data_IF_873905162426
#
_entry.id   IF_873905162426
#
_cell.length_a   1.000
_cell.length_b   1.000
_cell.length_c   1.000
_cell.angle_alpha   90.00
_cell.angle_beta   90.00
_cell.angle_gamma   90.00
#
_symmetry.space_group_name_H-M   'P 1'
#
loop_
_entity.id
_entity.type
_entity.pdbx_description
1 polymer ?
#
# COMPACT_ATOMS: atom_id res chain seq x y z
N UNK A 1 59.05 -19.06 -26.28
CA UNK A 1 58.89 -19.61 -25.23
C UNK A 1 57.78 -18.93 -23.84
N UNK A 2 57.30 -20.27 -23.27
CA UNK A 2 56.05 -19.54 -22.42
C UNK A 2 56.36 -18.64 -21.21
N UNK A 3 55.19 -17.97 -21.18
CA UNK A 3 55.48 -17.46 -19.98
C UNK A 3 54.02 -17.43 -19.41
N UNK A 4 53.99 -18.19 -18.40
CA UNK A 4 53.05 -19.08 -17.46
C UNK A 4 52.20 -18.21 -16.38
N UNK A 5 50.53 -18.03 -16.94
CA UNK A 5 49.58 -17.49 -16.21
C UNK A 5 50.08 -18.20 -14.48
N UNK A 6 49.85 -17.01 -13.38
CA UNK A 6 49.39 -18.01 -12.53
C UNK A 6 48.46 -17.09 -11.98
N UNK A 7 46.83 -17.73 -12.07
CA UNK A 7 45.93 -17.09 -11.27
C UNK A 7 45.45 -17.94 -10.19
N UNK A 8 45.68 -17.55 -8.69
CA UNK A 8 45.35 -18.18 -7.53
C UNK A 8 44.05 -17.60 -7.46
N UNK A 9 42.58 -18.78 -7.69
CA UNK A 9 41.54 -18.80 -7.29
C UNK A 9 41.22 -18.64 -5.44
N UNK A 10 40.99 -17.72 -4.75
CA UNK A 10 40.08 -18.33 -3.88
C UNK A 10 39.04 -18.69 -3.50
N UNK A 11 38.90 -19.84 -3.48
CA UNK A 11 37.64 -20.43 -3.52
C UNK A 11 36.49 -20.13 -1.98
N UNK A 12 36.29 -19.29 -1.89
CA UNK A 12 35.35 -18.76 -0.59
C UNK A 12 34.03 -19.78 -0.58
N UNK A 13 34.20 -21.23 0.35
CA UNK A 13 33.07 -21.59 0.22
C UNK A 13 31.86 -21.18 1.65
N UNK A 14 31.41 -20.30 0.94
CA UNK A 14 30.20 -19.72 1.69
C UNK A 14 29.40 -21.34 2.39
N UNK A 15 29.56 -21.04 3.66
CA UNK A 15 28.35 -22.04 4.57
C UNK A 15 27.34 -21.47 4.30
N UNK A 16 26.09 -21.97 3.58
CA UNK A 16 24.85 -21.41 3.65
C UNK A 16 24.64 -22.68 4.92
N UNK A 17 24.63 -21.49 6.51
CA UNK A 17 23.75 -22.00 7.40
C UNK A 17 22.14 -22.10 6.92
N UNK A 18 21.83 -23.12 6.57
CA UNK A 18 20.53 -23.08 6.76
C UNK A 18 19.63 -23.18 7.99
N UNK A 19 18.81 -22.14 8.25
CA UNK A 19 18.42 -21.39 9.16
C UNK A 19 16.92 -22.81 9.05
N UNK A 20 16.56 -23.69 9.42
CA UNK A 20 15.55 -24.39 9.12
C UNK A 20 14.20 -23.50 9.59
N UNK A 21 13.47 -23.12 8.61
CA UNK A 21 12.02 -22.71 8.81
C UNK A 21 10.99 -23.56 9.33
N UNK A 22 11.33 -23.75 10.44
CA UNK A 22 10.10 -24.00 11.37
C UNK A 22 8.77 -24.16 11.04
N UNK A 23 8.37 -24.70 10.20
CA UNK A 23 7.19 -24.25 10.29
C UNK A 23 6.20 -25.35 11.13
N UNK A 24 5.92 -24.82 12.55
CA UNK A 24 5.04 -24.97 13.57
C UNK A 24 4.29 -23.65 13.39
N UNK A 25 3.10 -23.81 14.16
CA UNK A 25 1.99 -22.94 14.74
C UNK A 25 3.26 -22.51 15.83
N UNK A 26 3.17 -21.49 16.46
CA UNK A 26 3.78 -20.73 17.90
C UNK A 26 2.93 -22.05 18.82
N UNK A 27 3.76 -22.57 19.57
CA UNK A 27 3.07 -23.03 20.87
C UNK A 27 2.72 -22.54 21.71
N UNK A 28 0.84 -21.85 21.83
CA UNK A 28 0.85 -20.89 22.75
C UNK A 28 0.50 -21.93 23.85
N UNK A 29 0.63 -22.72 24.19
CA UNK A 29 0.28 -23.35 25.52
C UNK A 29 -1.21 -24.59 25.90
N UNK A 30 -1.26 -25.23 26.19
CA UNK A 30 -2.91 -25.82 26.51
C UNK A 30 -3.44 -24.98 27.31
N UNK A 31 -4.30 -24.71 26.87
CA UNK A 31 -5.42 -23.82 27.47
C UNK A 31 -5.53 -22.18 26.77
N UNK A 32 -5.29 -22.26 25.02
CA UNK A 32 -5.77 -21.30 24.56
C UNK A 32 -6.75 -21.54 23.58
N UNK A 33 -7.79 -20.71 23.96
CA UNK A 33 -9.10 -20.49 23.04
C UNK A 33 -9.49 -19.45 22.31
N UNK A 34 -9.04 -19.67 20.89
CA UNK A 34 -9.33 -18.10 20.04
C UNK A 34 -10.68 -17.46 20.49
N UNK A 35 -11.67 -17.77 20.40
CA UNK A 35 -12.97 -17.64 20.98
C UNK A 35 -12.99 -16.79 22.41
N UNK A 36 -11.64 -17.28 23.36
CA UNK A 36 -11.78 -16.34 24.37
C UNK A 36 -11.74 -15.26 24.62
N UNK A 37 -12.87 -14.82 24.03
CA UNK A 37 -12.10 -13.01 23.84
C UNK A 37 -13.53 -12.35 22.51
N UNK A 38 -14.22 -13.77 22.14
CA UNK A 38 -15.19 -13.29 21.06
C UNK A 38 -15.66 -11.94 21.34
N UNK A 39 -16.45 -11.09 20.63
CA UNK A 39 -17.69 -10.12 20.72
C UNK A 39 -18.14 -9.49 21.58
N UNK A 40 -18.62 -10.42 22.30
CA UNK A 40 -19.54 -9.99 23.01
C UNK A 40 -19.27 -9.51 24.14
N UNK A 41 -17.94 -9.83 24.67
CA UNK A 41 -16.65 -9.29 25.72
C UNK A 41 -16.81 -8.10 25.36
N UNK A 42 -16.50 -7.65 24.24
CA UNK A 42 -16.42 -6.26 23.91
C UNK A 42 -17.81 -5.56 23.94
N UNK A 43 -18.77 -6.24 23.39
CA UNK A 43 -20.49 -5.69 23.50
C UNK A 43 -20.49 -5.44 25.09
N UNK A 44 -20.18 -6.30 25.50
CA UNK A 44 -20.38 -5.63 27.21
C UNK A 44 -19.88 -4.26 27.77
N UNK A 45 -18.73 -4.53 27.63
CA UNK A 45 -17.65 -3.34 27.22
C UNK A 45 -18.54 -2.02 26.78
N UNK A 46 -18.87 -1.90 25.70
CA UNK A 46 -19.33 -1.37 24.96
C UNK A 46 -21.15 -0.81 25.31
N UNK A 47 -21.74 -1.96 26.29
CA UNK A 47 -23.01 -1.32 26.82
C UNK A 47 -22.43 -0.70 28.23
N UNK A 48 -22.09 0.63 28.59
CA UNK A 48 -22.07 1.35 29.89
C UNK A 48 -23.49 0.59 30.58
N UNK A 49 -23.23 0.42 31.61
CA UNK A 49 -25.08 -0.16 32.52
C UNK A 49 -26.00 0.80 32.27
N UNK A 50 -26.83 0.00 31.77
CA UNK A 50 -28.04 0.92 31.44
C UNK A 50 -28.96 1.09 32.73
N UNK A 51 -28.40 2.01 33.55
CA UNK A 51 -29.44 2.62 34.56
C UNK A 51 -30.90 2.98 33.86
N UNK A 52 -31.94 2.22 34.03
CA UNK A 52 -32.91 3.24 33.65
C UNK A 52 -33.22 4.79 33.81
N UNK A 53 -32.62 5.22 32.90
CA UNK A 53 -32.60 6.75 32.68
C UNK A 53 -34.14 6.93 32.40
N UNK A 54 -34.89 7.91 33.42
CA UNK A 54 -36.05 8.56 33.35
C UNK A 54 -36.13 9.04 31.65
N UNK A 55 -37.48 8.72 30.81
CA UNK A 55 -37.29 8.95 29.54
C UNK A 55 -36.64 10.14 28.98
N UNK A 56 -35.46 10.09 28.42
CA UNK A 56 -34.98 10.87 27.86
C UNK A 56 -35.36 11.27 26.55
N UNK A 57 -36.03 11.57 26.20
CA UNK A 57 -36.62 12.21 24.77
C UNK A 57 -35.51 12.49 24.15
N UNK A 58 -35.62 11.46 23.41
CA UNK A 58 -34.50 11.35 22.14
C UNK A 58 -34.26 12.60 21.31
N UNK A 59 -34.33 13.69 21.83
CA UNK A 59 -34.25 15.14 21.13
C UNK A 59 -33.42 14.68 19.80
N UNK A 60 -33.99 14.99 18.90
CA UNK A 60 -33.60 15.09 17.26
C UNK A 60 -32.83 15.67 17.45
N UNK A 61 -31.26 14.56 17.29
CA UNK A 61 -30.20 15.34 17.34
C UNK A 61 -29.81 15.76 15.58
N UNK A 62 -30.20 16.76 15.33
CA UNK A 62 -30.05 17.73 13.93
C UNK A 62 -28.66 17.63 13.13
N UNK A 63 -28.14 16.57 13.48
CA UNK A 63 -26.99 16.87 12.76
C UNK A 63 -26.89 14.87 12.06
N UNK A 64 -26.94 14.64 10.61
CA UNK A 64 -26.87 13.53 10.51
C UNK A 64 -25.48 12.33 10.54
N UNK A 65 -25.70 11.15 9.79
CA UNK A 65 -24.68 10.20 9.72
C UNK A 65 -23.41 10.82 10.11
N UNK A 66 -23.10 11.99 9.40
CA UNK A 66 -21.63 12.15 9.02
C UNK A 66 -21.55 13.48 10.01
N UNK A 67 -21.80 13.89 10.84
CA UNK A 67 -22.25 14.93 11.84
C UNK A 67 -20.86 14.40 12.81
N UNK A 68 -19.80 15.55 13.25
CA UNK A 68 -19.13 15.22 14.43
C UNK A 68 -19.47 14.94 15.75
N UNK A 69 -18.81 14.02 16.45
CA UNK A 69 -19.55 13.47 17.75
C UNK A 69 -18.97 14.64 18.94
N UNK A 70 -17.71 15.63 18.06
CA UNK A 70 -17.31 16.80 19.14
C UNK A 70 -16.40 17.20 17.63
N UNK A 71 -15.78 18.50 18.77
CA UNK A 71 -15.10 19.74 17.98
C UNK A 71 -13.81 19.92 18.86
N UNK A 72 -13.93 19.71 20.11
CA UNK A 72 -13.22 19.74 20.69
C UNK A 72 -11.63 18.96 20.79
N UNK A 73 -10.41 19.55 20.61
CA UNK A 73 -9.25 19.07 20.84
C UNK A 73 -8.81 17.96 21.93
N UNK A 74 -8.06 16.86 21.39
CA UNK A 74 -8.19 15.56 22.66
C UNK A 74 -7.30 16.06 23.50
N UNK A 75 -7.34 15.61 25.00
CA UNK A 75 -6.66 16.33 25.71
C UNK A 75 -5.06 16.29 25.90
N UNK A 76 -4.69 16.69 25.95
CA UNK A 76 -2.72 17.33 25.98
C UNK A 76 -2.42 16.33 27.09
N UNK A 77 -2.97 16.59 28.12
CA UNK A 77 -2.67 16.13 29.53
C UNK A 77 -2.65 13.93 29.05
N UNK A 78 -3.46 14.05 28.49
CA UNK A 78 -3.27 12.38 28.28
C UNK A 78 -2.22 12.38 26.84
N UNK A 79 -2.80 12.84 25.93
CA UNK A 79 -2.21 12.71 24.89
C UNK A 79 -1.20 13.44 24.25
N UNK A 80 0.02 13.44 24.66
CA UNK A 80 0.95 14.96 23.95
C UNK A 80 1.47 14.20 22.77
N UNK A 81 1.85 15.00 22.16
CA UNK A 81 1.97 15.44 20.35
C UNK A 81 3.21 14.77 20.60
N UNK A 82 3.69 14.03 19.81
CA UNK A 82 4.95 13.43 19.06
C UNK A 82 4.65 13.37 17.23
N UNK A 83 5.99 14.35 17.24
CA UNK A 83 6.06 13.54 15.75
C UNK A 83 7.25 12.73 15.26
N UNK A 84 7.72 11.83 16.10
CA UNK A 84 8.67 10.74 16.15
C UNK A 84 8.30 9.60 15.21
N UNK A 85 7.23 9.70 14.96
CA UNK A 85 6.56 8.92 13.76
C UNK A 85 6.83 8.64 12.80
N UNK A 86 7.37 10.28 12.10
CA UNK A 86 7.81 10.67 10.97
C UNK A 86 9.29 9.61 10.43
N UNK A 87 10.34 9.58 11.43
CA UNK A 87 11.66 8.84 11.32
C UNK A 87 11.18 7.71 11.44
N UNK A 88 10.48 6.63 12.08
CA UNK A 88 10.17 5.22 11.72
C UNK A 88 9.71 5.00 10.64
N UNK A 89 8.37 5.42 10.68
CA UNK A 89 7.41 5.61 8.74
C UNK A 89 7.25 6.30 8.41
N UNK A 90 8.84 7.20 7.55
CA UNK A 90 8.46 8.18 6.29
C UNK A 90 7.05 7.91 5.41
N UNK A 91 6.66 9.33 5.27
CA UNK A 91 5.86 9.57 4.06
C UNK A 91 6.62 10.18 2.85
N UNK A 92 6.89 9.05 2.05
CA UNK A 92 8.44 9.48 0.47
C UNK A 92 7.49 10.33 -0.30
N UNK A 93 6.50 9.76 -0.67
CA UNK A 93 5.51 10.12 -2.13
C UNK A 93 4.23 10.69 -1.82
N UNK A 94 4.60 11.65 -0.90
CA UNK A 94 3.55 12.90 -0.61
C UNK A 94 4.10 14.21 -1.00
N UNK A 95 3.47 14.90 -1.62
CA UNK A 95 3.29 16.48 -1.83
C UNK A 95 3.67 17.45 -0.99
N UNK A 96 4.52 18.47 -0.98
CA UNK A 96 4.68 19.41 0.20
C UNK A 96 3.27 19.57 0.50
N UNK A 97 2.55 20.43 -0.36
CA UNK A 97 1.58 21.07 -0.67
C UNK A 97 0.29 20.31 0.44
N UNK A 98 -0.13 19.12 0.42
CA UNK A 98 -0.66 17.92 0.66
C UNK A 98 -0.57 17.72 2.23
N UNK A 99 0.43 18.72 2.85
CA UNK A 99 0.54 18.46 4.20
C UNK A 99 -0.45 18.71 5.19
N UNK A 100 -0.90 19.27 4.68
CA UNK A 100 -2.04 20.46 5.56
C UNK A 100 -3.19 19.73 5.98
N UNK A 101 -3.19 18.52 5.09
CA UNK A 101 -4.42 17.88 5.59
C UNK A 101 -4.07 16.46 6.20
N UNK A 102 -4.76 15.65 6.83
CA UNK A 102 -4.56 14.23 7.42
C UNK A 102 -4.83 13.39 6.52
N UNK A 103 -3.18 12.63 6.53
CA UNK A 103 -2.65 11.41 5.96
C UNK A 103 -3.50 10.24 6.14
N UNK A 104 -4.68 9.53 5.44
CA UNK A 104 -4.98 8.18 5.69
C UNK A 104 -4.22 7.11 6.41
N UNK A 105 -4.32 6.22 6.78
CA UNK A 105 -2.99 5.58 7.73
C UNK A 105 -3.41 3.76 7.39
N UNK A 106 -4.62 3.96 6.82
CA UNK A 106 -5.77 2.56 6.73
C UNK A 106 -6.06 2.62 5.18
N UNK A 107 -5.83 3.30 4.86
CA UNK A 107 -6.43 3.21 3.15
C UNK A 107 -6.12 2.34 1.84
N UNK A 108 -6.82 2.02 1.33
CA UNK A 108 -6.52 0.94 -0.18
C UNK A 108 -4.95 1.02 -0.78
N UNK A 109 -4.87 2.56 -0.92
CA UNK A 109 -3.80 3.04 -1.71
C UNK A 109 -2.72 3.83 -0.55
N UNK A 110 -2.67 2.91 0.63
CA UNK A 110 -1.19 3.50 1.57
C UNK A 110 0.20 3.08 1.43
N UNK A 111 0.27 2.00 0.88
CA UNK A 111 1.66 1.23 -0.10
C UNK A 111 1.87 2.07 -1.40
N UNK A 112 1.35 3.15 -1.62
CA UNK A 112 1.70 4.47 -2.67
C UNK A 112 2.44 5.61 -2.16
N UNK A 113 2.42 5.75 -0.57
CA UNK A 113 2.63 7.00 -0.19
C UNK A 113 3.67 6.48 0.41
N UNK A 114 4.01 5.00 1.30
CA UNK A 114 4.72 4.18 1.93
C UNK A 114 5.75 3.62 1.14
N UNK A 115 7.34 3.15 1.32
CA UNK A 115 7.94 2.26 0.88
C UNK A 115 8.61 1.59 2.10
N UNK A 116 9.07 0.46 1.92
CA UNK A 116 10.32 -0.04 2.77
C UNK A 116 11.22 1.06 2.64
N UNK A 117 11.97 0.93 4.00
CA UNK A 117 12.97 1.51 4.41
C UNK A 117 14.12 1.24 3.64
N UNK A 118 14.31 -0.09 2.41
CA UNK A 118 15.22 -0.63 1.94
C UNK A 118 14.26 -0.15 0.37
N UNK A 119 15.34 1.04 -0.46
CA UNK A 119 15.47 1.33 -1.96
C UNK A 119 15.36 0.24 -2.63
N UNK A 120 15.78 -1.09 -2.34
CA UNK A 120 16.09 -2.50 -3.15
C UNK A 120 15.06 -2.96 -3.42
N UNK A 121 13.96 -2.57 -2.31
CA UNK A 121 12.70 -3.62 -2.39
C UNK A 121 11.34 -3.03 -3.21
N UNK A 122 11.37 -3.19 -4.36
CA UNK A 122 10.33 -2.63 -5.14
C UNK A 122 8.79 -2.80 -4.49
N UNK A 123 8.25 -1.18 -4.48
CA UNK A 123 7.13 -0.79 -3.91
C UNK A 123 5.90 -2.00 -3.92
N UNK A 124 5.35 -2.11 -3.26
CA UNK A 124 4.05 -2.95 -3.06
C UNK A 124 2.56 -2.08 -3.75
N UNK A 125 1.77 -3.16 -4.62
CA UNK A 125 0.77 -3.10 -5.04
C UNK A 125 -0.25 -2.22 -4.41
N UNK A 126 -1.23 -1.06 -4.60
CA UNK A 126 -2.38 -0.82 -4.24
C UNK A 126 -3.46 -1.42 -4.96
N UNK A 127 -4.81 -1.92 -4.10
CA UNK A 127 -5.73 -2.40 -5.01
C UNK A 127 -7.13 -1.59 -5.24
N UNK A 128 -7.10 -0.78 -5.99
CA UNK A 128 -8.28 -0.08 -6.59
C UNK A 128 -9.55 -0.86 -6.91
N UNK A 129 -9.30 -2.37 -7.45
CA UNK A 129 -10.36 -3.19 -7.94
C UNK A 129 -10.99 -2.33 -8.95
N UNK A 130 -11.27 -3.00 -10.39
CA UNK A 130 -10.97 -4.02 -10.24
C UNK A 130 -8.64 -4.54 -10.67
N UNK A 131 -8.37 -3.01 -10.69
CA UNK A 131 -6.64 -3.23 -10.74
C UNK A 131 -5.93 -3.65 -9.82
N UNK A 132 -4.71 -3.74 -9.71
CA UNK A 132 -3.57 -3.51 -9.26
C UNK A 132 -2.75 -2.84 -9.63
N UNK A 133 -2.53 -1.57 -8.70
CA UNK A 133 -1.59 -0.78 -9.44
C UNK A 133 -0.20 -0.17 -8.53
N UNK A 134 0.62 -0.48 -9.22
CA UNK A 134 2.62 -0.01 -8.72
C UNK A 134 3.01 0.68 -9.24
N UNK A 135 3.73 2.04 -8.24
CA UNK A 135 4.64 2.74 -8.88
C UNK A 135 6.17 2.21 -8.51
N UNK A 136 7.18 1.62 -9.87
CA UNK A 136 7.80 0.57 -10.11
C UNK A 136 9.19 2.27 -9.65
N UNK A 137 9.86 1.59 -9.01
CA UNK A 137 11.61 1.95 -8.99
C UNK A 137 12.67 1.59 -9.87
N UNK A 138 12.22 0.05 -10.53
CA UNK A 138 12.73 0.52 -11.91
C UNK A 138 12.17 0.71 -12.93
N UNK A 139 12.89 0.54 -14.37
CA UNK A 139 12.41 0.97 -15.48
C UNK A 139 11.84 -0.18 -15.76
N UNK A 140 10.23 -0.12 -16.69
CA UNK A 140 9.34 1.13 -16.47
C UNK A 140 9.20 1.82 -15.75
N UNK A 141 9.00 3.09 -15.64
CA UNK A 141 8.67 3.72 -14.99
C UNK A 141 7.45 4.55 -15.17
N UNK A 142 6.08 4.33 -14.15
CA UNK A 142 5.18 5.41 -14.67
C UNK A 142 3.97 4.61 -13.49
N UNK A 143 2.89 4.70 -13.90
CA UNK A 143 1.80 3.52 -13.73
C UNK A 143 1.96 2.38 -13.78
N UNK A 144 1.98 1.55 -13.66
CA UNK A 144 1.91 0.35 -13.30
C UNK A 144 0.60 -0.31 -13.42
N UNK A 145 -0.39 -1.44 -14.31
CA UNK A 145 -1.94 -1.44 -14.11
C UNK A 145 -1.62 -3.42 -13.99
N UNK A 146 -2.37 -4.05 -13.65
CA UNK A 146 -2.18 -5.22 -13.56
C UNK A 146 -3.69 -5.99 -13.14
N UNK A 147 -4.22 -6.36 -13.80
CA UNK A 147 -5.85 -7.02 -14.19
C UNK A 147 -5.33 -8.29 -13.36
N UNK A 148 -5.53 -8.00 -11.83
CA UNK A 148 -4.96 -9.46 -11.23
C UNK A 148 -6.13 -10.53 -11.22
N UNK A 149 -7.20 -10.60 -11.53
CA UNK A 149 -8.18 -11.60 -11.66
C UNK A 149 -7.45 -12.73 -12.92
N UNK A 150 -6.72 -12.60 -13.80
CA UNK A 150 -6.43 -13.17 -14.74
C UNK A 150 -5.14 -14.04 -14.05
N UNK A 151 -4.21 -13.71 -13.23
CA UNK A 151 -3.45 -14.39 -12.96
C UNK A 151 -3.68 -14.76 -11.67
N UNK A 152 -4.86 -15.43 -11.11
CA UNK A 152 -5.10 -16.05 -9.70
C UNK A 152 -5.14 -17.44 -9.97
N UNK A 153 -3.96 -17.88 -8.83
CA UNK A 153 -3.65 -19.01 -8.62
C UNK A 153 -4.68 -19.42 -7.59
N UNK A 154 -5.25 -20.94 -6.99
CA UNK A 154 -5.60 -21.20 -6.04
C UNK A 154 -5.18 -22.68 -5.71
N UNK A 155 -5.43 -22.63 -4.26
CA UNK A 155 -4.67 -24.04 -3.66
C UNK A 155 -5.28 -25.19 -4.43
N UNK A 156 -4.32 -26.51 -3.95
CA UNK A 156 -5.59 -27.90 -4.49
C UNK A 156 -6.69 -27.87 -3.87
N UNK A 157 -8.03 -28.37 -4.46
CA UNK A 157 -9.07 -27.98 -3.85
C UNK A 157 -8.85 -29.37 -2.86
N UNK A 158 -9.51 -29.48 -1.16
CA UNK A 158 -9.57 -30.43 -0.55
C UNK A 158 -11.01 -30.46 -0.04
N UNK A 159 -11.96 -31.33 -0.10
CA UNK A 159 -13.12 -31.52 0.42
C UNK A 159 -13.93 -30.15 -0.06
N UNK A 160 -14.00 -29.87 -1.34
CA UNK A 160 -14.93 -28.89 -1.64
C UNK A 160 -14.23 -27.38 -1.30
N UNK A 161 -13.11 -27.30 -0.43
CA UNK A 161 -12.61 -25.86 -0.21
C UNK A 161 -11.06 -25.39 -0.50
N UNK A 162 -11.00 -24.37 -0.95
CA UNK A 162 -9.24 -23.55 -0.70
C UNK A 162 -8.98 -23.22 0.11
N UNK A 163 -7.78 -23.58 0.34
CA UNK A 163 -7.12 -22.96 1.07
C UNK A 163 -6.57 -21.18 0.70
N UNK A 164 -6.35 -21.64 0.03
CA UNK A 164 -5.71 -19.99 -0.55
C UNK A 164 -5.66 -19.78 -1.95
N UNK A 165 -5.93 -18.82 -2.41
CA UNK A 165 -5.62 -17.77 -3.37
C UNK A 165 -4.94 -16.90 -3.35
N UNK A 166 -3.83 -17.01 -4.38
CA UNK A 166 -3.30 -15.70 -4.80
C UNK A 166 -3.32 -14.58 -6.18
N UNK A 167 -2.60 -13.28 -6.34
CA UNK A 167 -2.77 -12.94 -7.62
C UNK A 167 -1.24 -12.00 -7.89
N UNK A 168 -1.00 -12.75 -8.66
CA UNK A 168 0.74 -12.40 -9.24
C UNK A 168 0.80 -11.03 -9.89
N UNK A 169 1.51 -10.32 -9.46
CA UNK A 169 1.35 -8.99 -9.93
C UNK A 169 2.17 -9.24 -11.36
N UNK A 170 1.52 -8.88 -12.42
CA UNK A 170 2.24 -8.45 -13.97
C UNK A 170 1.51 -7.27 -14.49
N UNK A 171 2.87 -6.39 -15.22
CA UNK A 171 2.91 -5.32 -16.14
C UNK A 171 2.02 -5.78 -16.98
N UNK A 172 0.82 -5.49 -17.18
CA UNK A 172 -0.02 -5.92 -18.38
C UNK A 172 0.29 -4.52 -18.96
N UNK A 173 -0.17 -3.19 -18.74
CA UNK A 173 0.20 -1.75 -19.03
C UNK A 173 1.08 -0.93 -17.95
N UNK A 174 2.18 -0.17 -18.08
CA UNK A 174 2.60 1.04 -17.78
C UNK A 174 2.23 2.23 -18.30
N UNK A 175 1.37 3.39 -17.76
CA UNK A 175 1.46 4.49 -18.42
C UNK A 175 2.30 5.20 -17.77
N UNK A 176 3.22 5.54 -19.05
CA UNK A 176 4.50 5.90 -18.83
C UNK A 176 5.11 7.28 -19.63
N UNK A 177 6.08 7.93 -19.87
CA UNK A 177 6.60 8.83 -20.30
C UNK A 177 7.74 8.45 -21.42
N UNK A 178 8.53 8.69 -22.13
CA UNK A 178 9.32 8.78 -23.00
C UNK A 178 10.75 9.42 -22.25
N UNK A 179 10.42 10.17 -21.49
CA UNK A 179 10.85 10.92 -20.84
C UNK A 179 11.56 10.27 -19.53
N UNK A 180 10.80 9.61 -19.07
CA UNK A 180 10.75 8.46 -17.85
C UNK A 180 12.14 7.64 -18.06
N UNK A 181 11.99 7.02 -19.11
CA UNK A 181 12.70 6.20 -19.78
C UNK A 181 14.25 6.29 -18.81
N UNK A 182 15.16 7.41 -19.10
CA UNK A 182 16.79 7.20 -18.72
C UNK A 182 16.57 8.25 -17.05
N UNK A 183 15.66 8.37 -16.41
CA UNK A 183 15.40 8.97 -14.85
C UNK A 183 14.73 8.68 -14.86
N UNK A 184 14.90 7.92 -13.10
CA UNK A 184 13.75 7.60 -12.20
C UNK A 184 13.20 9.13 -11.88
N UNK A 185 11.74 9.21 -12.64
CA UNK A 185 10.55 10.40 -11.66
C UNK A 185 10.56 10.63 -10.41
N UNK A 186 9.74 11.46 -9.71
CA UNK A 186 9.31 11.87 -8.06
C UNK A 186 8.01 11.70 -8.96
N UNK A 187 7.09 10.50 -7.71
CA UNK A 187 5.85 9.68 -7.52
C UNK A 187 5.70 10.67 -6.69
N UNK A 188 4.36 11.48 -6.32
CA UNK A 188 3.49 12.23 -5.41
C UNK A 188 1.77 12.19 -5.47
N UNK A 189 1.81 11.60 -4.49
CA UNK A 189 0.21 11.52 -4.03
C UNK A 189 -0.38 13.35 -3.58
N UNK A 190 -0.93 14.18 -4.41
CA UNK A 190 -1.00 15.62 -3.96
C UNK A 190 -2.62 15.56 -3.45
N UNK A 191 -3.73 15.09 -4.17
CA UNK A 191 -4.99 15.33 -3.39
C UNK A 191 -5.40 13.85 -3.00
N UNK A 192 -6.15 13.73 -2.74
CA UNK A 192 -7.52 12.46 -1.75
C UNK A 192 -8.65 12.42 -1.21
N UNK A 193 -9.36 11.79 -1.16
CA UNK A 193 -10.56 11.45 -0.95
C UNK A 193 -10.71 10.36 -0.44
N UNK A 194 -12.28 9.92 0.24
CA UNK A 194 -12.42 8.70 0.43
C UNK A 194 -13.03 7.74 -0.87
N UNK A 195 -12.97 8.12 -1.85
CA UNK A 195 -12.56 7.08 -3.32
C UNK A 195 -11.33 6.94 -3.76
N UNK A 196 -10.70 7.62 -3.26
CA UNK A 196 -9.11 6.99 -3.75
C UNK A 196 -8.06 8.66 -3.83
N UNK A 197 -6.95 8.81 -4.72
CA UNK A 197 -5.62 9.26 -4.15
C UNK A 197 -5.86 9.29 -6.02
N UNK A 198 -5.32 10.87 -6.45
CA UNK A 198 -4.39 11.84 -7.38
C UNK A 198 -2.82 11.46 -6.93
N UNK A 199 -2.19 11.21 -8.17
CA UNK A 199 -0.74 11.27 -8.28
C UNK A 199 -0.30 12.01 -9.22
N UNK A 200 0.69 12.67 -9.24
CA UNK A 200 1.10 13.16 -9.95
C UNK A 200 2.83 12.25 -10.69
N UNK A 201 3.08 12.39 -11.19
CA UNK A 201 4.56 11.52 -11.63
C UNK A 201 5.47 12.93 -12.32
N UNK A 202 6.75 13.49 -12.40
CA UNK A 202 7.16 14.75 -12.55
C UNK A 202 8.48 13.98 -13.34
N UNK A 203 9.12 14.70 -14.47
CA UNK A 203 10.52 14.77 -14.77
C UNK A 203 11.22 15.51 -13.91
N UNK A 204 12.46 14.95 -13.23
CA UNK A 204 13.08 15.70 -12.07
C UNK A 204 13.64 16.99 -13.44
N UNK A 205 14.49 16.52 -14.13
CA UNK A 205 14.87 17.64 -14.94
C UNK A 205 14.17 18.84 -15.57
N UNK A 206 12.82 18.33 -16.47
CA UNK A 206 11.85 19.35 -17.07
C UNK A 206 10.63 20.18 -16.10
N UNK A 207 10.62 19.30 -14.85
CA UNK A 207 9.21 20.06 -14.54
C UNK A 207 7.91 19.50 -14.96
N UNK A 208 8.14 18.46 -16.05
CA UNK A 208 7.26 18.02 -16.68
C UNK A 208 6.46 17.29 -15.91
N UNK A 209 4.96 16.62 -16.11
CA UNK A 209 4.10 15.62 -15.36
C UNK A 209 3.30 14.96 -15.95
N UNK A 210 3.42 13.97 -15.34
CA UNK A 210 1.87 13.38 -15.88
C UNK A 210 0.96 13.29 -14.46
N UNK A 211 -0.69 13.60 -14.56
CA UNK A 211 -1.25 13.08 -13.59
C UNK A 211 -2.10 12.16 -13.39
N UNK A 212 -2.50 11.61 -12.43
CA UNK A 212 -3.49 10.68 -12.65
C UNK A 212 -4.23 10.22 -11.18
N UNK A 213 -5.79 9.95 -11.34
CA UNK A 213 -6.60 9.74 -10.52
C UNK A 213 -6.46 8.25 -10.02
N UNK A 214 -6.55 7.75 -8.83
CA UNK A 214 -6.47 6.42 -8.70
C UNK A 214 -7.78 6.62 -8.36
N UNK A 215 -9.01 5.82 -8.23
CA UNK A 215 -10.43 5.46 -7.79
C UNK A 215 -10.75 3.54 -7.68
N UNK A 216 -11.39 3.79 -6.07
CA UNK A 216 -11.84 2.26 -6.21
C UNK A 216 -12.95 2.39 -6.99
N UNK A 217 -12.78 1.03 -7.52
CA UNK A 217 -14.09 0.46 -8.68
C UNK A 217 -13.72 1.08 -9.69
N UNK A 218 -12.64 1.90 -10.05
CA UNK A 218 -12.52 2.44 -11.58
C UNK A 218 -12.35 1.78 -12.88
N UNK A 219 -12.93 1.72 -13.99
CA UNK A 219 -12.54 0.79 -15.21
C UNK A 219 -12.14 0.87 -15.69
N UNK A 220 -11.60 2.34 -15.73
CA UNK A 220 -10.43 2.67 -16.70
C UNK A 220 -9.27 3.87 -15.91
N UNK A 221 -7.78 3.36 -16.07
CA UNK A 221 -6.55 4.17 -15.78
C UNK A 221 -6.57 5.04 -16.79
N UNK A 222 -6.09 6.13 -15.72
CA UNK A 222 -6.34 6.93 -16.93
C UNK A 222 -4.81 8.18 -16.48
N UNK A 223 -4.21 8.82 -17.65
CA UNK A 223 -3.06 10.00 -17.59
C UNK A 223 -3.25 10.86 -18.15
N UNK A 224 -2.84 12.35 -17.52
CA UNK A 224 -2.95 13.52 -18.44
C UNK A 224 -1.88 14.05 -18.69
N UNK A 225 -1.13 14.52 -19.71
CA UNK A 225 -0.06 14.62 -19.65
C UNK A 225 0.67 15.99 -20.10
N UNK A 226 1.68 16.85 -19.42
CA UNK A 226 1.65 18.22 -19.62
C UNK A 226 3.27 18.00 -19.80
N UNK A 227 3.44 18.70 -21.09
CA UNK A 227 4.67 18.54 -21.54
C UNK A 227 5.86 17.01 -22.59
N UNK A 228 5.21 15.94 -21.47
CA UNK A 228 5.70 15.08 -21.33
C UNK A 228 5.51 14.07 -22.89
N UNK A 229 6.32 13.22 -23.58
CA UNK A 229 5.55 12.55 -24.82
C UNK A 229 5.31 10.82 -24.28
N UNK A 230 3.49 11.09 -23.90
CA UNK A 230 3.12 9.41 -23.68
C UNK A 230 4.03 8.09 -24.27
N UNK A 231 3.97 7.66 -23.42
CA UNK A 231 4.58 6.19 -23.83
C UNK A 231 3.94 4.94 -23.16
N UNK A 232 3.77 3.75 -23.65
CA UNK A 232 3.16 2.40 -23.57
C UNK A 232 3.87 1.25 -22.95
N UNK A 233 4.45 1.18 -21.99
CA UNK A 233 5.82 -0.27 -21.78
C UNK A 233 4.77 -1.26 -21.34
N UNK A 234 4.97 -2.49 -21.61
CA UNK A 234 4.02 -4.00 -21.02
C UNK A 234 5.10 -5.38 -20.91
N UNK A 235 4.66 -6.18 -20.26
CA UNK A 235 5.79 -7.25 -20.63
C UNK A 235 5.72 -7.88 -21.70
N UNK A 236 3.81 -7.89 -22.07
CA UNK A 236 3.55 -8.93 -23.28
C UNK A 236 3.74 -8.23 -24.36
N UNK A 237 3.63 -8.95 -25.48
CA UNK A 237 3.89 -8.38 -26.73
C UNK A 237 2.27 -7.59 -27.29
N UNK A 238 2.54 -6.71 -28.07
CA UNK A 238 1.63 -6.27 -28.67
C UNK A 238 1.76 -6.67 -30.21
N UNK A 239 1.50 -7.38 -31.23
CA UNK A 239 1.33 -7.73 -32.61
C UNK A 239 0.05 -6.63 -33.25
#
# INVERSE_FOLDING_TARGET
MKVTTWLQAAVLTATATQIPVVFGDADVGDGYNFLQGTVAGATEKLIGTISPSNTAQQGSTSGGYFAPFGTDAPSEELFQRNGSLSKIVPIINVAEEALNQPIPTNDWWGNLIHVTDQKNVTNFQAYANPYALKLPREAPYGIQTCYSYTYREMAPEVNGTFKWYNHSFHNDITLSAEEFFSYEPTYEAYAWDEGGVKLRTCDVAGGKCMDSALVSGMAFVSATYDGLTPRIDTEHNIT
#
